data_IF_437646695308
#
_entry.id   IF_437646695308
#
_cell.length_a   1.000
_cell.length_b   1.000
_cell.length_c   1.000
_cell.angle_alpha   90.00
_cell.angle_beta   90.00
_cell.angle_gamma   90.00
#
_symmetry.space_group_name_H-M   'P 1'
#
loop_
_entity.id
_entity.type
_entity.pdbx_description
1 polymer ?
#
# COMPACT_ATOMS: atom_id res chain seq x y z
N UNK A 1 46.31 22.67 -35.53
CA UNK A 1 46.38 21.94 -34.93
C UNK A 1 44.96 21.03 -35.20
N UNK A 2 45.33 20.29 -35.85
CA UNK A 2 44.25 19.13 -36.08
C UNK A 2 43.32 18.28 -34.99
N UNK A 3 42.37 18.67 -34.99
CA UNK A 3 41.58 18.43 -33.59
C UNK A 3 41.26 16.74 -33.95
N UNK A 4 41.29 16.03 -33.30
CA UNK A 4 41.08 14.67 -33.71
C UNK A 4 39.40 14.32 -32.99
N UNK A 5 38.35 14.71 -33.54
CA UNK A 5 37.68 14.05 -33.34
C UNK A 5 37.10 12.62 -33.24
N UNK A 6 37.14 12.17 -32.55
CA UNK A 6 36.76 10.85 -32.28
C UNK A 6 35.00 10.70 -31.99
N UNK A 7 34.34 10.55 -33.18
CA UNK A 7 33.14 10.01 -33.08
C UNK A 7 32.31 9.07 -33.05
N UNK A 8 31.69 8.32 -31.73
CA UNK A 8 30.64 7.73 -31.26
C UNK A 8 30.64 6.56 -33.00
N UNK A 9 31.29 5.63 -32.75
CA UNK A 9 30.52 4.09 -33.72
C UNK A 9 29.70 3.64 -34.02
N UNK A 10 29.21 3.49 -35.29
CA UNK A 10 27.57 3.08 -35.00
C UNK A 10 27.47 1.77 -34.44
N UNK A 11 28.55 0.88 -34.51
CA UNK A 11 28.44 -0.88 -33.59
C UNK A 11 28.60 -0.53 -32.05
N UNK A 12 29.07 0.63 -31.78
CA UNK A 12 29.26 0.81 -30.00
C UNK A 12 27.45 1.30 -29.55
N UNK A 13 27.17 1.78 -30.75
CA UNK A 13 25.48 2.45 -30.17
C UNK A 13 24.72 1.37 -30.35
N UNK A 14 24.68 0.33 -31.44
CA UNK A 14 24.62 -0.51 -31.30
C UNK A 14 24.59 -1.79 -30.16
N UNK A 15 25.70 -1.87 -30.21
CA UNK A 15 26.14 -3.01 -28.84
C UNK A 15 25.42 -1.88 -27.60
N UNK A 16 25.24 -0.66 -27.32
CA UNK A 16 24.79 -0.11 -25.96
C UNK A 16 22.92 -1.02 -26.07
N UNK A 17 22.40 -0.46 -26.91
CA UNK A 17 20.90 -0.32 -27.07
C UNK A 17 20.89 -2.54 -27.19
N UNK A 18 21.63 -3.26 -27.17
CA UNK A 18 21.51 -4.61 -27.31
C UNK A 18 21.66 -4.99 -25.44
N UNK A 19 22.60 -4.36 -24.90
CA UNK A 19 22.77 -4.16 -23.65
C UNK A 19 22.04 -3.99 -22.68
N UNK A 20 21.42 -2.75 -22.66
CA UNK A 20 20.63 -2.34 -22.34
C UNK A 20 19.17 -2.53 -22.58
N UNK A 21 18.65 -3.93 -23.23
CA UNK A 21 17.55 -4.66 -24.08
C UNK A 21 17.54 -5.83 -22.92
N UNK A 22 19.03 -6.33 -22.85
CA UNK A 22 19.02 -7.71 -22.42
C UNK A 22 18.83 -7.26 -20.63
N UNK A 23 19.66 -6.15 -20.28
CA UNK A 23 18.97 -5.56 -18.99
C UNK A 23 17.94 -5.55 -18.28
N UNK A 24 17.06 -4.71 -19.46
CA UNK A 24 15.58 -3.86 -19.36
C UNK A 24 14.97 -5.82 -18.94
N UNK A 25 14.97 -6.62 -19.86
CA UNK A 25 14.16 -7.70 -20.21
C UNK A 25 14.03 -8.50 -18.82
N UNK A 26 15.45 -8.39 -17.97
CA UNK A 26 15.44 -8.88 -16.52
C UNK A 26 14.72 -8.37 -15.31
N UNK A 27 15.02 -6.66 -15.52
CA UNK A 27 14.73 -5.74 -14.26
C UNK A 27 13.43 -5.43 -14.32
N UNK A 28 12.60 -5.34 -15.76
CA UNK A 28 11.32 -5.19 -15.54
C UNK A 28 10.38 -6.18 -14.33
N UNK A 29 10.35 -7.39 -14.94
CA UNK A 29 9.68 -8.21 -13.96
C UNK A 29 9.59 -7.70 -12.46
N UNK A 30 11.59 -8.03 -12.70
CA UNK A 30 11.72 -7.84 -10.82
C UNK A 30 11.26 -6.44 -10.15
N UNK A 31 11.16 -5.32 -10.89
CA UNK A 31 10.65 -4.06 -10.57
C UNK A 31 9.47 -4.09 -10.08
N UNK A 32 8.71 -4.84 -10.99
CA UNK A 32 6.80 -4.89 -10.90
C UNK A 32 7.01 -5.41 -9.79
N UNK A 33 7.15 -6.67 -9.31
CA UNK A 33 7.52 -7.59 -8.02
C UNK A 33 7.29 -6.65 -7.23
N UNK A 34 8.54 -5.84 -6.77
CA UNK A 34 8.92 -5.27 -5.75
C UNK A 34 8.13 -3.98 -5.54
N UNK A 35 7.94 -3.62 -6.79
CA UNK A 35 6.64 -2.17 -6.36
C UNK A 35 5.28 -2.65 -5.70
N UNK A 36 4.52 -4.13 -6.37
CA UNK A 36 3.82 -4.65 -5.66
C UNK A 36 4.06 -5.37 -4.31
N UNK A 37 5.30 -5.90 -3.58
CA UNK A 37 5.64 -5.78 -2.20
C UNK A 37 5.70 -5.04 -1.15
N UNK A 38 6.18 -3.66 -2.15
CA UNK A 38 6.36 -2.83 -1.64
C UNK A 38 4.38 -2.02 -0.91
N UNK A 39 3.87 -1.65 -2.11
CA UNK A 39 2.44 -1.81 -1.71
C UNK A 39 1.80 -2.42 -0.67
N UNK A 40 2.11 -4.03 -0.65
CA UNK A 40 1.78 -4.82 0.38
C UNK A 40 2.18 -4.38 1.35
N UNK A 41 2.80 -4.35 1.89
CA UNK A 41 4.16 -3.32 3.24
C UNK A 41 3.38 -2.17 3.69
N UNK A 42 2.91 -1.92 2.77
CA UNK A 42 2.73 -0.37 3.46
C UNK A 42 1.04 -0.92 3.57
N UNK A 43 0.33 -1.31 2.90
CA UNK A 43 -0.58 -1.70 3.40
C UNK A 43 -1.08 -2.89 4.73
N UNK A 44 -0.29 -3.67 5.36
CA UNK A 44 -0.20 -4.57 6.44
C UNK A 44 0.23 -3.48 7.26
N UNK A 45 1.37 -1.81 6.90
CA UNK A 45 1.38 -1.22 7.94
C UNK A 45 0.01 -0.46 8.34
N UNK A 46 -0.52 0.19 7.52
CA UNK A 46 -1.71 1.24 7.28
C UNK A 46 -3.08 0.00 8.76
N UNK A 47 -2.86 -1.14 8.40
CA UNK A 47 -3.81 -2.09 9.11
C UNK A 47 -3.69 -2.15 10.51
N UNK A 48 -2.49 -2.39 10.84
CA UNK A 48 -1.79 -2.27 12.24
C UNK A 48 -2.00 -0.88 12.93
N UNK A 49 -1.79 -0.06 12.15
CA UNK A 49 -1.94 1.77 12.93
C UNK A 49 -3.62 2.09 12.97
N UNK A 50 -4.53 1.41 12.23
CA UNK A 50 -5.69 1.35 12.55
C UNK A 50 -5.84 1.07 13.55
N UNK A 51 -5.51 -0.58 13.25
CA UNK A 51 -5.91 -1.50 14.52
C UNK A 51 -5.77 -0.64 15.84
N UNK A 52 -4.34 -0.46 16.07
CA UNK A 52 -3.98 0.33 17.36
C UNK A 52 -4.64 1.34 17.85
N UNK A 53 -4.79 2.71 17.03
CA UNK A 53 -5.64 3.63 17.10
C UNK A 53 -7.06 3.59 17.22
N UNK A 54 -7.51 1.95 17.22
CA UNK A 54 -9.16 1.93 17.64
C UNK A 54 -9.03 1.16 18.90
N UNK A 55 -7.77 0.61 18.92
CA UNK A 55 -7.66 -0.08 20.66
C UNK A 55 -7.71 1.27 21.47
N UNK A 56 -6.77 2.29 21.55
CA UNK A 56 -6.95 3.52 21.87
C UNK A 56 -7.93 4.08 22.08
N UNK A 57 -8.68 4.31 21.46
CA UNK A 57 -9.73 4.92 21.34
C UNK A 57 -11.07 4.32 22.03
N UNK A 58 -10.69 3.09 21.87
CA UNK A 58 -11.83 2.16 22.83
C UNK A 58 -11.31 2.09 24.24
N UNK A 59 -10.52 1.98 24.46
CA UNK A 59 -9.74 2.70 26.15
C UNK A 59 -10.17 3.51 26.68
N UNK A 60 -10.18 5.08 26.02
CA UNK A 60 -10.99 6.19 25.88
C UNK A 60 -12.08 6.51 26.38
N UNK A 61 -12.86 5.31 25.72
CA UNK A 61 -14.55 5.56 26.06
C UNK A 61 -15.12 5.94 25.00
N UNK A 62 -14.42 6.05 23.73
CA UNK A 62 -14.54 6.67 22.47
C UNK A 62 -15.53 5.87 21.69
N UNK A 63 -17.03 5.36 21.32
CA UNK A 63 -17.51 4.49 20.71
C UNK A 63 -17.42 5.01 19.03
N UNK A 64 -16.52 3.51 18.30
CA UNK A 64 -16.55 3.69 16.59
C UNK A 64 -15.41 4.58 16.01
N UNK A 65 -14.09 4.68 17.01
CA UNK A 65 -13.09 5.20 16.46
C UNK A 65 -12.76 5.06 15.24
N UNK A 66 -13.03 3.89 14.21
CA UNK A 66 -12.40 3.38 12.96
C UNK A 66 -13.12 4.48 11.98
N UNK A 67 -14.14 5.27 12.18
CA UNK A 67 -14.66 5.60 10.75
C UNK A 67 -13.78 7.11 11.47
N UNK A 68 -13.54 7.85 12.09
CA UNK A 68 -12.71 9.05 11.96
C UNK A 68 -11.48 8.74 12.21
N UNK A 69 -10.66 7.88 11.85
CA UNK A 69 -9.18 7.80 12.08
C UNK A 69 -9.13 7.05 10.50
N UNK A 70 -9.86 6.63 9.79
CA UNK A 70 -9.40 6.37 8.57
C UNK A 70 -9.24 7.14 7.58
N UNK A 71 -10.20 8.23 7.88
CA UNK A 71 -9.77 9.67 6.40
C UNK A 71 -8.71 10.11 6.64
N UNK A 72 -8.25 10.01 7.96
CA UNK A 72 -6.60 10.60 8.22
C UNK A 72 -5.75 10.02 7.59
N UNK A 73 -5.93 8.37 7.64
CA UNK A 73 -4.69 7.21 7.26
C UNK A 73 -4.85 7.41 5.48
N UNK A 74 -6.33 7.57 4.81
CA UNK A 74 -6.08 7.65 3.57
C UNK A 74 -5.58 8.79 3.15
N UNK A 75 -5.56 9.77 3.94
CA UNK A 75 -4.55 11.35 3.14
C UNK A 75 -3.47 11.20 3.67
N UNK A 76 -3.04 10.01 3.85
CA UNK A 76 -1.81 10.20 4.23
C UNK A 76 -0.73 9.04 3.48
N UNK A 77 -1.55 7.90 3.30
CA UNK A 77 -0.98 7.39 2.22
C UNK A 77 -1.68 7.39 0.85
N UNK A 78 -0.40 6.83 0.10
CA UNK A 78 -0.92 6.56 -1.56
C UNK A 78 -1.75 5.62 -1.91
N UNK A 79 -2.56 5.63 -1.26
CA UNK A 79 -3.87 4.09 -1.43
C UNK A 79 -4.96 4.88 -1.75
N UNK A 80 -4.70 5.31 -3.41
CA UNK A 80 -5.69 5.77 -3.86
C UNK A 80 -7.54 5.38 -3.69
N UNK A 81 -7.67 4.41 -3.27
CA UNK A 81 -8.96 3.87 -2.70
C UNK A 81 -9.41 2.94 -1.81
N UNK A 82 -8.42 3.40 -0.41
CA UNK A 82 -8.82 2.48 0.47
C UNK A 82 -10.63 2.64 1.05
N UNK A 83 -11.54 1.75 -0.04
CA UNK A 83 -13.01 1.57 -0.09
C UNK A 83 -13.19 0.88 1.17
N UNK A 84 -13.44 1.48 2.41
CA UNK A 84 -13.96 1.04 3.30
C UNK A 84 -15.50 0.22 2.84
N UNK A 85 -15.91 -1.02 2.63
CA UNK A 85 -17.08 -1.47 2.22
C UNK A 85 -18.00 -2.14 3.03
N UNK A 86 -18.21 -1.48 3.88
CA UNK A 86 -18.83 -1.48 4.98
C UNK A 86 -19.61 -0.92 6.04
N UNK A 87 -20.77 -0.56 6.61
CA UNK A 87 -20.86 0.48 7.12
C UNK A 87 -19.65 0.10 8.89
N UNK A 88 -19.57 1.19 9.59
CA UNK A 88 -18.78 1.34 11.15
C UNK A 88 -19.80 1.41 11.63
N UNK A 89 -20.82 1.25 11.83
CA UNK A 89 -21.75 1.45 13.35
C UNK A 89 -22.10 0.44 14.11
N UNK A 90 -20.83 -0.05 14.66
CA UNK A 90 -21.01 -1.14 15.71
C UNK A 90 -21.62 -0.67 17.05
N UNK A 91 -22.69 -0.84 17.15
CA UNK A 91 -23.90 -0.30 18.45
C UNK A 91 -24.03 -1.28 19.39
N UNK A 92 -23.68 -2.08 19.17
CA UNK A 92 -23.58 -3.57 19.93
C UNK A 92 -21.93 -4.61 19.73
N UNK A 93 -21.53 -5.29 20.33
CA UNK A 93 -20.34 -6.43 20.17
C UNK A 93 -20.75 -7.20 19.44
N UNK A 94 -22.17 -7.30 18.89
CA UNK A 94 -22.93 -8.69 17.82
C UNK A 94 -22.28 -7.55 16.78
N UNK A 95 -22.49 -6.32 16.40
CA UNK A 95 -22.14 -5.85 15.01
C UNK A 95 -21.03 -5.57 14.89
N UNK A 96 -20.19 -5.88 15.25
CA UNK A 96 -18.69 -5.35 15.02
C UNK A 96 -17.91 -5.93 14.08
N UNK A 97 -18.26 -5.44 12.71
CA UNK A 97 -17.88 -5.99 11.64
C UNK A 97 -16.68 -5.46 10.70
N UNK A 98 -16.64 -6.49 9.49
CA UNK A 98 -15.16 -6.54 9.51
C UNK A 98 -14.77 -5.30 8.22
N UNK A 99 -13.69 -4.24 8.82
CA UNK A 99 -12.94 -3.52 7.96
C UNK A 99 -12.20 -3.96 7.39
N UNK A 100 -12.58 -3.77 6.31
CA UNK A 100 -12.02 -4.03 5.05
C UNK A 100 -10.91 -2.83 3.67
N UNK A 101 -9.63 -2.96 3.98
CA UNK A 101 -9.04 -2.14 3.11
C UNK A 101 -8.59 -2.89 1.48
N UNK A 102 -8.85 -2.04 0.34
CA UNK A 102 -8.33 -2.70 -0.85
C UNK A 102 -7.29 -1.51 -1.82
N UNK A 103 -6.17 -1.68 -1.88
CA UNK A 103 -5.51 -0.47 -2.74
C UNK A 103 -5.62 -1.17 -4.42
N UNK A 104 -5.60 -0.65 -5.47
CA UNK A 104 -5.46 -0.25 -6.59
C UNK A 104 -4.49 -0.95 -6.65
N UNK A 105 -4.33 -2.03 -7.30
CA UNK A 105 -3.10 -2.69 -7.85
C UNK A 105 -2.11 -3.52 -6.87
N UNK A 106 -3.02 -3.73 -5.51
CA UNK A 106 -2.34 -4.06 -4.38
C UNK A 106 -3.11 -5.43 -3.89
N UNK A 107 -3.21 -5.89 -2.80
CA UNK A 107 -4.17 -7.00 -2.11
C UNK A 107 -4.73 -5.88 -1.32
N UNK A 108 -6.30 -7.00 -0.99
CA UNK A 108 -7.24 -6.67 -0.13
C UNK A 108 -6.91 -6.80 1.48
N UNK A 109 -6.98 -6.49 2.54
CA UNK A 109 -6.94 -6.93 3.90
C UNK A 109 -8.13 -6.58 4.32
N UNK A 110 -8.54 -7.58 4.81
CA UNK A 110 -9.65 -7.42 5.92
C UNK A 110 -9.40 -7.81 7.52
N UNK A 111 -9.80 -7.16 8.63
CA UNK A 111 -9.88 -7.31 9.34
C UNK A 111 -11.01 -6.96 10.14
N UNK A 112 -11.62 -8.31 11.23
CA UNK A 112 -12.82 -7.76 12.43
C UNK A 112 -11.82 -6.99 13.61
N UNK A 113 -12.93 -6.10 13.76
CA UNK A 113 -12.37 -5.24 15.06
C UNK A 113 -13.17 -5.69 15.90
N UNK A 114 -14.24 -6.91 15.54
CA UNK A 114 -14.97 -7.64 16.88
C UNK A 114 -14.49 -7.87 18.40
N UNK A 115 -12.78 -8.50 17.99
CA UNK A 115 -12.44 -9.28 19.22
C UNK A 115 -12.11 -7.49 20.25
N UNK A 116 -12.16 -6.25 19.47
CA UNK A 116 -11.64 -5.08 20.13
C UNK A 116 -12.83 -4.80 20.84
N UNK A 117 -14.40 -5.07 20.22
CA UNK A 117 -15.23 -4.05 21.32
C UNK A 117 -16.28 -5.37 21.85
N UNK A 118 -15.92 -6.61 21.88
CA UNK A 118 -16.47 -7.70 22.74
C UNK A 118 -15.77 -8.24 23.87
N UNK A 119 -14.53 -7.66 23.83
CA UNK A 119 -13.69 -7.86 25.26
C UNK A 119 -14.41 -7.52 26.84
N UNK A 120 -15.05 -7.13 26.60
CA UNK A 120 -15.48 -6.81 27.99
C UNK A 120 -16.37 -7.91 28.63
#
# INVERSE_FOLDING_TARGET
MLRNEKGFTLIELIMIIIILGILAAIAVPRYVDLQTDARNAVLDASVGAIKSAAIIQYAAGIPNPAANTLASIIAQTDLDAAVLSTPISPTTCADANTLTITHSGGGTRTFSIQSIYCSG
#
